data_IF_619220927869
#
_entry.id   IF_619220927869
#
_cell.length_a   1.000
_cell.length_b   1.000
_cell.length_c   1.000
_cell.angle_alpha   90.00
_cell.angle_beta   90.00
_cell.angle_gamma   90.00
#
_symmetry.space_group_name_H-M   'P 1'
#
loop_
_entity.id
_entity.type
_entity.pdbx_description
1 polymer ?
#
# COMPACT_ATOMS: atom_id res chain seq x y z
N UNK A 1 -13.52 0.59 28.79
CA UNK A 1 -13.42 1.82 27.74
C UNK A 1 -14.32 1.54 27.07
N UNK A 2 -14.71 2.59 26.19
CA UNK A 2 -16.21 2.25 25.08
C UNK A 2 -15.05 1.99 23.53
N UNK A 3 -14.87 0.91 23.46
CA UNK A 3 -14.37 0.40 22.12
C UNK A 3 -15.33 1.09 20.76
N UNK A 4 -14.84 1.76 19.87
CA UNK A 4 -15.38 2.09 18.84
C UNK A 4 -15.25 0.94 17.56
N UNK A 5 -16.46 0.70 17.35
CA UNK A 5 -16.23 -0.05 16.51
C UNK A 5 -15.67 0.31 14.84
N UNK A 6 -14.79 0.17 15.11
CA UNK A 6 -13.65 0.80 13.57
C UNK A 6 -14.32 0.04 12.16
N UNK A 7 -14.18 1.01 11.39
CA UNK A 7 -15.22 0.10 9.97
C UNK A 7 -14.49 -1.05 9.10
N UNK A 8 -13.64 -1.73 9.92
CA UNK A 8 -12.42 -2.59 9.37
C UNK A 8 -13.23 -3.52 7.75
N UNK A 9 -14.56 -3.87 7.88
CA UNK A 9 -15.19 -4.63 6.76
C UNK A 9 -15.42 -3.68 5.43
N UNK A 10 -14.71 -3.06 5.17
CA UNK A 10 -14.76 -2.26 3.45
C UNK A 10 -13.30 -2.46 2.90
N UNK A 11 -12.27 -2.77 3.40
CA UNK A 11 -10.78 -2.64 3.06
C UNK A 11 -11.40 -3.94 2.27
N UNK A 12 -11.26 -5.25 2.46
CA UNK A 12 -11.28 -6.83 2.01
C UNK A 12 -12.20 -7.09 0.70
N UNK A 13 -13.86 -5.76 0.66
CA UNK A 13 -15.09 -5.88 -0.24
C UNK A 13 -14.14 -5.50 -1.93
N UNK A 14 -13.41 -4.17 -1.68
CA UNK A 14 -13.12 -3.76 -2.61
C UNK A 14 -12.32 -4.22 -3.92
N UNK A 15 -11.27 -5.25 -3.55
CA UNK A 15 -10.55 -5.99 -4.32
C UNK A 15 -11.04 -7.26 -5.32
N UNK A 16 -12.48 -7.79 -5.10
CA UNK A 16 -13.05 -8.47 -6.19
C UNK A 16 -13.66 -8.14 -7.38
N UNK A 17 -13.78 -6.62 -7.55
CA UNK A 17 -14.65 -5.78 -8.68
C UNK A 17 -13.48 -5.48 -10.24
N UNK A 18 -12.19 -5.71 -10.29
CA UNK A 18 -11.41 -5.60 -11.38
C UNK A 18 -11.00 -6.64 -12.55
N UNK A 19 -11.53 -7.61 -12.24
CA UNK A 19 -11.71 -8.68 -13.68
C UNK A 19 -12.49 -8.22 -14.32
N UNK A 20 -12.62 -7.43 -15.36
CA UNK A 20 -13.72 -6.50 -16.42
C UNK A 20 -13.14 -8.19 -17.02
N UNK A 21 -14.17 -8.33 -17.88
CA UNK A 21 -13.73 -9.73 -18.45
C UNK A 21 -12.62 -9.07 -19.80
N UNK A 22 -11.61 -9.78 -20.05
CA UNK A 22 -10.59 -9.68 -21.22
C UNK A 22 -12.01 -10.07 -22.60
N UNK A 23 -12.03 -8.73 -23.18
CA UNK A 23 -12.59 -8.67 -24.61
C UNK A 23 -11.19 -9.18 -25.79
N UNK A 24 -11.39 -10.79 -25.54
CA UNK A 24 -10.75 -11.37 -26.65
C UNK A 24 -11.25 -11.00 -28.17
N UNK A 25 -10.33 -9.72 -28.93
CA UNK A 25 -10.93 -8.96 -29.82
C UNK A 25 -10.17 -10.60 -30.70
N UNK A 26 -11.30 -11.35 -30.90
CA UNK A 26 -10.91 -12.34 -32.18
C UNK A 26 -10.11 -11.45 -33.48
N UNK A 27 -8.92 -11.80 -33.98
CA UNK A 27 -7.94 -11.38 -35.19
C UNK A 27 -8.92 -12.29 -35.95
N UNK A 28 -9.56 -11.54 -36.50
CA UNK A 28 -10.01 -11.89 -38.35
C UNK A 28 -8.75 -11.92 -39.43
N UNK A 29 -8.05 -12.68 -39.22
CA UNK A 29 -7.24 -13.02 -40.27
C UNK A 29 -8.02 -13.13 -41.56
N UNK A 30 -7.94 -12.37 -42.69
CA UNK A 30 -8.67 -12.26 -43.88
C UNK A 30 -8.22 -13.82 -44.80
N UNK A 31 -9.44 -14.41 -44.82
CA UNK A 31 -9.63 -15.95 -45.58
C UNK A 31 -9.59 -15.38 -46.90
N UNK A 32 -8.84 -16.07 -48.09
CA UNK A 32 -8.67 -16.31 -49.14
C UNK A 32 -9.79 -16.76 -49.55
N UNK A 33 -10.69 -16.77 -50.42
CA UNK A 33 -11.83 -17.34 -51.19
C UNK A 33 -11.31 -18.29 -51.62
N UNK A 34 -11.89 -19.65 -51.42
CA UNK A 34 -11.69 -20.72 -52.45
C UNK A 34 -13.36 -21.80 -52.39
N UNK A 35 -13.99 -21.25 -53.60
CA UNK A 35 -15.16 -22.14 -53.69
C UNK A 35 -15.13 -23.79 -53.51
N UNK A 36 -16.75 -23.61 -52.59
CA UNK A 36 -17.33 -24.76 -52.69
C UNK A 36 -18.82 -24.73 -52.20
N UNK A 37 -19.48 -25.45 -53.30
CA UNK A 37 -21.18 -25.33 -53.04
C UNK A 37 -21.36 -26.35 -51.94
N UNK A 38 -22.02 -26.32 -50.86
CA UNK A 38 -22.99 -26.91 -50.33
C UNK A 38 -24.31 -26.09 -49.73
N UNK A 39 -25.36 -27.14 -49.74
CA UNK A 39 -26.80 -26.60 -50.27
C UNK A 39 -27.29 -25.79 -48.74
N UNK A 40 -28.78 -24.88 -49.17
CA UNK A 40 -29.42 -24.51 -48.23
C UNK A 40 -30.18 -25.68 -47.32
N UNK A 41 -29.99 -24.63 -46.12
CA UNK A 41 -31.62 -25.07 -45.37
C UNK A 41 -31.41 -24.12 -44.49
N UNK A 42 -32.83 -23.01 -44.79
CA UNK A 42 -33.46 -21.97 -44.17
C UNK A 42 -34.24 -22.47 -42.07
N UNK A 43 -34.26 -22.10 -41.28
CA UNK A 43 -34.97 -21.07 -40.24
C UNK A 43 -35.04 -20.11 -39.84
N UNK A 44 -35.62 -19.19 -40.05
CA UNK A 44 -35.88 -18.35 -39.32
C UNK A 44 -36.35 -18.41 -38.20
N UNK A 45 -36.27 -17.64 -37.25
CA UNK A 45 -37.17 -17.32 -36.51
C UNK A 45 -36.44 -15.71 -36.06
N UNK A 46 -37.94 -14.76 -35.94
CA UNK A 46 -37.85 -13.48 -34.64
C UNK A 46 -37.81 -13.35 -33.61
N UNK A 47 -37.63 -12.66 -33.01
CA UNK A 47 -38.26 -12.24 -31.75
C UNK A 47 -37.29 -10.75 -31.37
N UNK A 48 -37.37 -9.77 -31.71
CA UNK A 48 -38.93 -8.60 -31.58
C UNK A 48 -38.22 -8.38 -29.45
N UNK A 49 -37.74 -7.25 -29.79
CA UNK A 49 -37.82 -6.16 -28.67
C UNK A 49 -38.84 -5.92 -27.79
N UNK A 50 -38.94 -6.39 -26.41
CA UNK A 50 -39.86 -5.24 -25.74
C UNK A 50 -39.08 -4.75 -24.34
N UNK A 51 -38.64 -3.57 -23.75
CA UNK A 51 -38.42 -2.67 -22.79
C UNK A 51 -39.98 -2.45 -22.11
N UNK A 52 -40.11 -3.03 -20.93
CA UNK A 52 -40.65 -2.54 -19.98
C UNK A 52 -40.05 -2.07 -18.27
N UNK A 53 -39.72 -1.39 -17.80
CA UNK A 53 -39.54 -0.64 -16.84
C UNK A 53 -40.95 -0.67 -16.01
N UNK A 54 -40.88 -1.46 -14.99
CA UNK A 54 -41.48 -1.35 -13.67
C UNK A 54 -41.57 -1.27 -12.10
N UNK A 55 -41.44 0.20 -11.43
CA UNK A 55 -40.86 0.68 -10.70
C UNK A 55 -42.43 0.16 -9.56
N UNK A 56 -42.60 -0.42 -8.23
CA UNK A 56 -43.20 -0.10 -7.36
C UNK A 56 -43.23 -1.50 -6.28
N UNK A 57 -43.26 -1.31 -5.52
CA UNK A 57 -43.56 -2.50 -4.18
C UNK A 57 -43.32 -1.86 -2.52
N UNK A 58 -44.10 -0.52 -2.38
CA UNK A 58 -44.75 -0.35 -0.61
C UNK A 58 -44.89 -1.77 -0.08
N UNK A 59 -44.45 -2.06 1.27
CA UNK A 59 -45.34 -2.31 2.57
C UNK A 59 -44.61 -2.73 3.48
N UNK A 60 -44.84 -2.06 4.71
CA UNK A 60 -44.45 -1.86 6.26
C UNK A 60 -45.50 -3.13 6.31
N UNK A 61 -44.79 -4.37 6.87
CA UNK A 61 -45.40 -4.91 8.44
C UNK A 61 -44.48 -5.45 9.30
N UNK A 62 -44.61 -5.02 10.78
CA UNK A 62 -43.88 -6.35 12.14
C UNK A 62 -45.06 -6.38 12.14
N UNK A 63 -44.24 -8.07 12.55
CA UNK A 63 -44.28 -9.19 13.57
C UNK A 63 -43.57 -9.62 14.39
N UNK A 64 -43.18 -9.16 15.60
CA UNK A 64 -42.65 -10.24 16.32
C UNK A 64 -43.40 -12.14 16.83
N UNK A 65 -42.28 -12.50 17.13
CA UNK A 65 -42.67 -14.23 17.39
C UNK A 65 -41.48 -14.54 18.08
N UNK A 66 -41.56 -14.81 19.53
CA UNK A 66 -40.92 -15.27 19.68
C UNK A 66 -41.20 -17.25 19.93
N UNK A 67 -40.73 -18.08 20.02
CA UNK A 67 -40.52 -19.46 20.77
C UNK A 67 -39.30 -20.66 20.51
N UNK A 68 -39.23 -20.81 21.48
CA UNK A 68 -38.32 -22.49 21.82
C UNK A 68 -38.47 -23.43 21.18
N UNK A 69 -38.05 -24.30 20.96
CA UNK A 69 -38.28 -25.89 21.30
C UNK A 69 -37.45 -26.74 20.17
N UNK A 70 -36.32 -27.62 21.03
CA UNK A 70 -35.99 -29.58 20.54
C UNK A 70 -35.34 -29.05 20.04
N UNK A 71 -33.57 -29.76 20.25
CA UNK A 71 -33.37 -31.36 20.69
C UNK A 71 -34.04 -32.91 20.07
N UNK A 72 -33.34 -32.95 19.23
CA UNK A 72 -33.22 -34.51 18.63
C UNK A 72 -31.71 -34.48 18.12
N UNK A 73 -30.81 -35.21 18.40
CA UNK A 73 -30.87 -36.51 18.46
C UNK A 73 -31.63 -37.64 17.88
N UNK A 74 -30.01 -38.83 17.53
CA UNK A 74 -30.49 -40.07 16.20
C UNK A 74 -30.11 -39.59 14.88
N UNK A 75 -29.18 -40.60 14.25
CA UNK A 75 -28.64 -41.70 14.05
C UNK A 75 -27.10 -41.87 12.82
N UNK A 76 -26.11 -41.85 13.23
CA UNK A 76 -25.27 -43.18 12.11
C UNK A 76 -25.93 -43.03 10.61
N UNK A 77 -24.86 -42.08 9.80
CA UNK A 77 -24.02 -42.54 8.60
C UNK A 77 -22.42 -42.32 8.77
N UNK A 78 -21.86 -43.80 9.29
CA UNK A 78 -20.65 -43.95 9.29
C UNK A 78 -20.06 -44.23 7.41
N UNK A 79 -19.69 -42.95 6.83
CA UNK A 79 -18.81 -42.84 5.68
C UNK A 79 -17.45 -43.09 5.48
N UNK A 80 -16.90 -44.58 5.49
CA UNK A 80 -15.51 -44.51 5.59
C UNK A 80 -14.85 -43.59 4.23
N UNK A 81 -14.47 -42.25 4.82
CA UNK A 81 -13.98 -41.38 3.49
C UNK A 81 -12.46 -41.89 4.00
N UNK A 82 -11.90 -42.61 3.37
CA UNK A 82 -10.40 -42.87 3.13
C UNK A 82 -9.69 -41.66 2.39
N UNK A 83 -9.48 -40.88 3.58
CA UNK A 83 -8.84 -39.68 3.43
C UNK A 83 -7.21 -40.27 3.88
N UNK A 84 -6.73 -40.55 2.48
CA UNK A 84 -5.29 -40.32 3.07
C UNK A 84 -4.88 -39.08 3.15
N UNK A 85 -4.44 -39.14 4.20
CA UNK A 85 -4.06 -37.38 4.80
C UNK A 85 -2.57 -37.55 4.40
N UNK A 86 -2.47 -36.33 2.96
CA UNK A 86 -1.35 -36.88 2.67
C UNK A 86 -0.48 -35.24 3.64
N UNK A 87 0.27 -36.46 4.63
CA UNK A 87 0.93 -36.02 5.49
C UNK A 87 2.54 -35.24 4.74
N UNK A 88 2.09 -33.93 4.02
CA UNK A 88 2.71 -32.81 3.96
C UNK A 88 3.44 -32.54 5.11
N UNK A 89 4.46 -33.36 5.67
CA UNK A 89 5.44 -32.81 7.34
C UNK A 89 5.81 -31.04 6.53
N UNK A 90 5.47 -30.89 7.29
CA UNK A 90 5.56 -29.11 7.59
C UNK A 90 7.66 -29.50 8.04
N UNK A 91 8.26 -29.43 6.90
CA UNK A 91 10.27 -29.13 7.02
C UNK A 91 9.93 -27.87 7.35
N UNK A 92 9.37 -26.47 7.16
CA UNK A 92 9.79 -25.28 7.61
C UNK A 92 10.32 -24.82 9.28
N UNK A 93 9.81 -25.77 10.05
CA UNK A 93 10.26 -25.45 11.53
C UNK A 93 11.31 -26.05 11.98
N UNK A 94 12.31 -26.85 11.62
CA UNK A 94 13.75 -26.92 11.99
C UNK A 94 14.89 -25.90 11.64
N UNK A 95 14.76 -25.00 10.62
CA UNK A 95 15.48 -23.99 10.06
C UNK A 95 15.54 -22.68 11.28
N UNK A 96 14.57 -22.40 11.67
CA UNK A 96 14.48 -21.19 12.48
C UNK A 96 15.64 -20.84 13.95
N UNK A 97 16.02 -21.68 13.86
CA UNK A 97 17.54 -22.00 15.46
C UNK A 97 18.47 -21.64 14.89
N UNK A 98 18.73 -21.90 13.55
CA UNK A 98 20.13 -21.66 12.87
C UNK A 98 20.13 -20.28 12.50
N UNK A 99 19.45 -19.61 12.24
CA UNK A 99 19.39 -18.42 12.13
C UNK A 99 19.45 -17.18 13.04
N UNK A 100 19.34 -17.69 14.45
CA UNK A 100 19.26 -17.23 15.54
C UNK A 100 20.68 -15.92 15.52
N UNK A 101 20.36 -14.77 16.17
CA UNK A 101 21.77 -14.22 16.32
C UNK A 101 22.38 -14.14 17.73
N UNK A 102 23.08 -13.38 18.26
CA UNK A 102 22.88 -13.27 19.68
C UNK A 102 22.15 -12.83 20.55
N UNK A 103 21.45 -13.44 21.42
CA UNK A 103 20.29 -13.70 22.42
C UNK A 103 20.43 -12.31 23.53
N UNK A 104 19.23 -11.30 23.65
CA UNK A 104 19.76 -10.15 24.45
C UNK A 104 20.25 -10.03 25.75
N UNK A 105 20.55 -11.80 26.18
CA UNK A 105 21.05 -11.98 27.63
C UNK A 105 22.41 -12.19 27.77
N UNK A 106 23.02 -11.74 26.51
CA UNK A 106 24.39 -12.09 26.32
C UNK A 106 24.99 -10.65 25.69
N UNK A 107 26.09 -10.05 26.48
CA UNK A 107 26.80 -8.87 26.74
C UNK A 107 26.88 -8.18 24.68
N UNK A 108 27.23 -9.65 24.29
CA UNK A 108 27.66 -8.94 22.70
C UNK A 108 26.57 -9.14 22.20
N UNK A 109 25.28 -8.84 22.69
CA UNK A 109 24.17 -8.57 21.86
C UNK A 109 24.14 -6.76 21.54
N UNK A 110 24.64 -6.15 22.23
CA UNK A 110 24.80 -4.85 22.31
C UNK A 110 26.05 -4.42 21.08
N UNK A 111 26.96 -5.14 20.83
CA UNK A 111 27.54 -5.14 19.97
C UNK A 111 27.28 -5.54 18.55
N UNK A 112 26.50 -6.69 18.73
CA UNK A 112 26.12 -7.17 17.35
C UNK A 112 24.63 -6.04 17.13
N UNK A 113 24.26 -5.68 17.59
CA UNK A 113 22.95 -4.30 17.18
C UNK A 113 23.77 -3.04 16.90
N UNK A 114 25.33 -2.76 17.45
CA UNK A 114 26.20 -1.35 17.41
C UNK A 114 26.66 -1.79 15.86
N UNK A 115 26.91 -3.44 15.09
CA UNK A 115 27.76 -3.86 14.10
C UNK A 115 26.08 -3.55 13.22
N UNK A 116 25.48 -3.95 13.36
CA UNK A 116 24.16 -4.04 12.43
C UNK A 116 23.79 -3.13 11.98
N UNK A 117 23.41 -1.54 12.87
CA UNK A 117 23.29 -0.71 12.69
C UNK A 117 24.32 0.29 12.09
N UNK A 118 25.98 -0.19 11.95
CA UNK A 118 26.56 0.24 10.82
C UNK A 118 26.63 -0.21 9.50
N UNK A 119 26.12 -1.57 9.67
CA UNK A 119 25.46 -2.00 8.27
C UNK A 119 24.74 -1.21 7.23
N UNK A 120 23.68 -1.05 8.12
CA UNK A 120 22.72 -0.34 7.75
C UNK A 120 23.05 1.12 7.29
N UNK A 121 23.97 2.03 7.80
CA UNK A 121 24.80 3.38 8.03
C UNK A 121 25.29 2.88 6.49
N UNK A 122 26.26 1.89 6.06
CA UNK A 122 26.76 1.60 4.99
C UNK A 122 26.37 1.45 3.46
N UNK A 123 25.16 0.68 4.08
CA UNK A 123 24.40 0.28 2.81
C UNK A 123 23.48 1.28 2.15
N UNK A 124 23.48 1.92 0.92
CA UNK A 124 23.78 3.60 0.23
C UNK A 124 22.28 3.14 -0.39
N UNK A 125 22.03 2.13 -0.38
CA UNK A 125 20.19 2.05 -1.24
C UNK A 125 19.27 1.66 -0.62
N UNK A 126 18.26 2.45 -0.93
CA UNK A 126 16.86 1.91 0.20
C UNK A 126 16.84 0.94 0.07
N UNK A 127 16.76 0.16 -0.75
CA UNK A 127 16.24 -1.07 -0.85
C UNK A 127 17.41 -2.35 -0.51
N UNK A 128 18.97 -2.18 -0.84
CA UNK A 128 19.40 -2.60 0.34
C UNK A 128 19.16 -2.79 1.60
N UNK A 129 18.97 -1.16 2.02
CA UNK A 129 18.87 -1.09 3.91
C UNK A 129 17.12 -2.22 4.23
N UNK A 130 16.53 -2.07 3.24
CA UNK A 130 15.17 -2.76 3.30
C UNK A 130 15.16 -3.88 3.60
N UNK A 131 16.02 -4.96 2.77
CA UNK A 131 16.54 -5.92 2.49
C UNK A 131 17.03 -6.61 3.73
N UNK A 132 18.30 -5.26 4.04
CA UNK A 132 19.01 -5.76 5.58
C UNK A 132 18.01 -5.51 6.64
N UNK A 133 17.24 -4.59 6.97
CA UNK A 133 16.29 -4.64 7.98
C UNK A 133 15.25 -5.83 8.17
N UNK A 134 15.17 -6.36 6.84
CA UNK A 134 14.02 -7.87 6.68
C UNK A 134 14.84 -8.67 7.27
N UNK A 135 16.25 -9.07 7.10
CA UNK A 135 16.61 -10.28 7.41
C UNK A 135 17.28 -10.23 9.15
N UNK A 136 17.47 -8.70 9.51
CA UNK A 136 17.27 -8.61 10.97
C UNK A 136 16.24 -8.72 11.86
N UNK A 137 14.95 -8.20 11.05
CA UNK A 137 13.40 -8.67 11.37
C UNK A 137 13.30 -10.17 12.05
N UNK A 138 13.98 -10.93 10.55
CA UNK A 138 13.77 -12.21 10.87
C UNK A 138 15.17 -13.03 11.93
N UNK A 139 16.04 -12.55 12.30
CA UNK A 139 16.99 -12.78 12.76
C UNK A 139 16.27 -12.74 14.66
N UNK A 140 15.39 -11.58 14.48
CA UNK A 140 15.08 -11.25 16.08
C UNK A 140 13.72 -12.10 16.37
N UNK A 141 12.92 -13.12 14.89
CA UNK A 141 11.72 -13.96 15.76
C UNK A 141 12.50 -15.20 15.94
N UNK A 142 13.93 -15.43 15.29
CA UNK A 142 14.49 -16.59 15.62
C UNK A 142 14.91 -16.35 17.60
N UNK A 143 15.44 -15.23 17.81
CA UNK A 143 15.86 -15.26 18.71
C UNK A 143 14.69 -14.87 20.04
N UNK A 144 13.51 -14.42 19.67
CA UNK A 144 12.20 -14.54 20.48
C UNK A 144 11.72 -15.92 21.18
N UNK A 145 11.75 -17.26 19.40
CA UNK A 145 11.44 -18.42 19.63
C UNK A 145 12.78 -19.17 20.65
N UNK A 146 13.55 -18.73 20.63
CA UNK A 146 14.82 -19.63 21.64
C UNK A 146 14.61 -19.15 23.03
N UNK A 147 14.25 -17.91 23.32
CA UNK A 147 14.01 -17.19 24.60
C UNK A 147 12.95 -17.72 25.38
N UNK A 148 11.50 -17.91 24.50
CA UNK A 148 10.44 -18.72 24.69
C UNK A 148 10.48 -19.79 25.03
N UNK A 149 11.69 -20.90 24.27
CA UNK A 149 11.87 -22.25 24.57
C UNK A 149 12.50 -22.36 26.06
N UNK A 150 13.36 -21.46 26.24
CA UNK A 150 14.14 -20.98 27.57
C UNK A 150 12.92 -20.45 28.86
N UNK A 151 11.79 -20.04 28.48
CA UNK A 151 11.12 -19.49 29.62
C UNK A 151 11.35 -18.04 30.44
N UNK A 152 11.94 -17.40 29.01
CA UNK A 152 12.49 -15.86 29.26
C UNK A 152 11.88 -14.63 28.79
N UNK A 153 11.03 -14.99 29.20
CA UNK A 153 9.17 -14.29 29.06
C UNK A 153 9.83 -12.52 28.88
N UNK A 154 10.64 -11.94 29.66
CA UNK A 154 10.96 -10.74 29.59
C UNK A 154 11.37 -9.91 28.38
N UNK A 155 12.27 -11.30 28.20
CA UNK A 155 13.77 -10.79 27.02
C UNK A 155 12.76 -11.41 25.75
N UNK A 156 11.47 -11.88 25.22
CA UNK A 156 10.93 -12.59 24.28
C UNK A 156 9.81 -11.53 23.97
N UNK A 157 9.57 -10.39 25.12
CA UNK A 157 8.48 -9.27 25.01
C UNK A 157 9.77 -8.10 24.78
N UNK A 158 11.48 -8.13 24.61
CA UNK A 158 12.26 -6.63 24.07
C UNK A 158 12.86 -7.14 23.06
N UNK A 159 12.52 -8.45 22.46
CA UNK A 159 13.00 -9.08 20.93
C UNK A 159 11.46 -8.55 19.96
N UNK A 160 10.74 -9.09 20.68
CA UNK A 160 9.54 -8.83 19.83
C UNK A 160 9.10 -7.40 19.59
N UNK A 161 9.42 -6.60 20.48
CA UNK A 161 9.65 -5.12 19.96
C UNK A 161 10.48 -4.41 19.41
N UNK A 162 11.35 -5.24 19.40
CA UNK A 162 13.41 -4.90 18.66
C UNK A 162 12.57 -5.43 17.41
N UNK A 163 12.05 -6.25 17.13
CA UNK A 163 11.43 -6.91 15.57
C UNK A 163 10.42 -5.96 14.72
N UNK A 164 9.25 -5.26 15.82
CA UNK A 164 8.52 -4.70 15.46
C UNK A 164 9.27 -3.14 15.01
N UNK A 165 10.11 -2.52 15.90
CA UNK A 165 11.15 -1.19 15.32
C UNK A 165 11.68 -1.88 14.01
N UNK A 166 11.83 -2.66 13.64
CA UNK A 166 12.84 -3.35 12.48
C UNK A 166 12.19 -2.99 11.55
N UNK A 167 11.07 -4.02 11.56
CA UNK A 167 9.87 -3.92 10.26
C UNK A 167 9.48 -2.36 10.15
N UNK A 168 9.33 -1.81 11.52
CA UNK A 168 8.79 0.16 10.61
C UNK A 168 9.91 0.39 10.11
N UNK A 169 11.03 -0.23 10.25
CA UNK A 169 12.39 0.94 9.88
C UNK A 169 11.99 0.54 8.32
N UNK A 170 12.06 -1.07 7.80
CA UNK A 170 11.98 -1.37 6.34
C UNK A 170 10.92 -1.17 5.92
N UNK A 171 9.54 -1.34 6.23
CA UNK A 171 8.39 -0.87 5.61
C UNK A 171 8.79 1.00 5.26
N UNK A 172 9.30 1.81 6.26
CA UNK A 172 9.90 2.96 6.04
C UNK A 172 10.75 3.17 4.37
N UNK A 173 11.58 2.30 4.47
CA UNK A 173 12.65 2.49 3.65
C UNK A 173 11.93 1.58 2.05
N UNK A 174 10.90 0.68 2.23
CA UNK A 174 9.84 0.59 1.21
C UNK A 174 9.12 2.33 0.55
N UNK A 175 8.21 2.60 1.73
CA UNK A 175 7.93 3.88 1.35
C UNK A 175 8.40 4.64 0.84
N UNK A 176 9.62 5.29 1.25
CA UNK A 176 10.78 6.04 0.47
C UNK A 176 10.79 5.39 -1.00
N UNK A 177 10.96 3.80 -1.12
CA UNK A 177 11.02 3.64 -2.55
C UNK A 177 10.22 4.06 -3.38
N UNK A 178 9.10 3.90 -3.08
CA UNK A 178 7.93 3.89 -3.81
C UNK A 178 7.66 5.52 -3.77
N UNK A 179 7.94 6.83 -2.77
CA UNK A 179 8.39 7.67 -2.99
C UNK A 179 9.04 8.59 -4.03
N UNK A 180 10.03 8.01 -4.42
CA UNK A 180 11.06 8.55 -5.06
C UNK A 180 10.85 7.93 -6.85
N UNK A 181 10.55 6.27 -6.57
CA UNK A 181 9.71 6.29 -8.17
C UNK A 181 8.17 7.27 -8.57
N UNK A 182 7.30 7.76 -7.56
CA UNK A 182 6.66 8.95 -7.86
C UNK A 182 7.40 10.17 -8.57
N UNK A 183 8.03 10.41 -7.99
CA UNK A 183 8.86 11.46 -8.80
C UNK A 183 8.88 11.43 -10.23
N UNK A 184 9.51 10.55 -10.64
CA UNK A 184 9.51 10.28 -11.86
C UNK A 184 8.37 9.98 -12.65
N UNK A 185 7.56 9.45 -11.82
CA UNK A 185 6.55 9.14 -12.89
C UNK A 185 5.52 10.33 -13.20
N UNK A 186 5.64 11.05 -12.12
CA UNK A 186 4.78 12.79 -12.24
C UNK A 186 5.26 13.24 -13.57
N UNK A 187 6.41 13.42 -13.91
CA UNK A 187 6.76 14.19 -14.56
C UNK A 187 7.17 13.30 -16.20
N UNK A 188 6.88 12.26 -16.78
CA UNK A 188 7.08 11.57 -17.67
C UNK A 188 5.34 11.28 -18.16
N UNK A 189 4.39 11.93 -17.18
CA UNK A 189 2.83 11.70 -17.91
C UNK A 189 2.91 13.03 -18.53
N UNK A 190 3.50 14.53 -18.28
CA UNK A 190 3.55 15.37 -18.86
C UNK A 190 4.08 15.50 -20.52
N UNK A 191 4.86 14.45 -20.59
CA UNK A 191 6.02 14.68 -22.09
C UNK A 191 5.23 14.23 -23.18
N UNK A 192 4.26 12.76 -22.35
CA UNK A 192 3.17 12.04 -23.49
C UNK A 192 2.30 12.89 -24.09
N UNK A 193 1.65 13.98 -23.24
CA UNK A 193 0.52 14.78 -23.09
C UNK A 193 1.29 16.14 -24.50
N UNK A 194 2.25 16.39 -24.04
CA UNK A 194 2.40 17.70 -24.80
C UNK A 194 2.96 16.90 -26.25
N UNK A 195 3.36 15.69 -26.59
CA UNK A 195 4.12 14.89 -27.83
C UNK A 195 3.03 14.93 -29.19
N UNK A 196 1.85 14.99 -28.23
CA UNK A 196 0.85 14.71 -29.33
C UNK A 196 -0.09 15.98 -29.65
N UNK A 197 0.00 16.77 -28.85
CA UNK A 197 -1.22 17.97 -29.11
C UNK A 197 -0.73 19.02 -30.85
N UNK A 198 0.57 18.81 -31.09
CA UNK A 198 0.48 19.48 -32.08
C UNK A 198 0.16 18.97 -33.83
N UNK A 199 -0.38 17.78 -34.03
CA UNK A 199 -0.55 17.48 -35.39
C UNK A 199 -2.20 17.65 -35.97
N UNK A 200 -2.99 18.11 -35.45
CA UNK A 200 -4.61 18.25 -35.60
C UNK A 200 -5.10 19.83 -36.43
N UNK A 201 -4.33 20.38 -36.50
CA UNK A 201 -5.17 21.50 -37.03
C UNK A 201 -4.04 22.91 -38.16
N UNK A 202 -3.18 21.93 -38.91
CA UNK A 202 -2.62 22.60 -39.96
C UNK A 202 -3.44 21.48 -41.46
N UNK A 203 -4.02 22.06 -42.22
CA UNK A 203 -5.30 21.47 -42.95
C UNK A 203 -4.02 22.21 -44.58
N UNK A 204 -3.74 20.47 -44.63
CA UNK A 204 -3.62 19.78 -46.44
C UNK A 204 -2.89 21.26 -47.34
N UNK A 205 -1.64 20.71 -47.47
CA UNK A 205 -1.14 21.04 -48.54
C UNK A 205 0.43 21.00 -48.67
N UNK A 206 1.58 20.59 -48.12
CA UNK A 206 2.51 20.18 -48.93
C UNK A 206 3.27 18.70 -48.97
N UNK A 207 3.78 18.69 -49.52
CA UNK A 207 4.54 16.65 -49.97
C UNK A 207 5.78 16.95 -49.25
N UNK A 208 5.89 16.65 -47.83
CA UNK A 208 6.42 16.20 -47.29
C UNK A 208 6.83 14.92 -46.53
N UNK A 209 8.29 14.98 -46.67
CA UNK A 209 8.86 13.33 -46.02
C UNK A 209 9.35 13.29 -44.88
N UNK A 210 7.61 11.88 -44.22
CA UNK A 210 7.84 12.00 -42.63
C UNK A 210 9.00 10.97 -42.95
N UNK A 211 9.91 12.13 -41.51
CA UNK A 211 11.43 11.24 -41.24
C UNK A 211 11.21 10.23 -39.85
N UNK A 212 11.08 8.95 -40.26
CA UNK A 212 10.75 7.98 -38.96
C UNK A 212 11.88 8.05 -37.86
N UNK A 213 12.82 9.13 -37.34
CA UNK A 213 13.50 8.87 -36.14
C UNK A 213 13.07 9.27 -35.03
N UNK A 214 11.81 9.44 -35.09
CA UNK A 214 11.46 9.75 -33.69
C UNK A 214 10.77 8.60 -32.33
N UNK A 215 10.30 7.28 -32.89
CA UNK A 215 9.56 6.14 -32.46
C UNK A 215 11.20 5.16 -31.06
N UNK A 216 11.65 5.97 -31.13
CA UNK A 216 13.13 5.27 -30.00
C UNK A 216 13.24 5.64 -28.55
N UNK A 217 12.57 6.97 -28.66
CA UNK A 217 13.09 7.46 -27.09
C UNK A 217 11.85 6.89 -25.57
N UNK A 218 10.56 6.73 -26.48
CA UNK A 218 9.08 6.94 -25.30
C UNK A 218 9.36 5.38 -24.75
N UNK A 219 10.42 4.25 -25.37
CA UNK A 219 10.42 2.63 -24.92
C UNK A 219 12.03 2.34 -23.80
N UNK A 220 12.21 3.73 -23.37
CA UNK A 220 12.88 3.40 -22.16
C UNK A 220 12.29 3.48 -20.63
N UNK A 221 11.80 4.61 -21.10
CA UNK A 221 11.24 5.60 -19.58
C UNK A 221 10.24 4.66 -19.03
N UNK A 222 9.61 4.17 -19.73
CA UNK A 222 8.65 2.93 -19.52
C UNK A 222 8.66 1.56 -18.83
N UNK A 223 10.36 0.99 -19.33
CA UNK A 223 10.92 0.09 -18.83
C UNK A 223 11.05 0.21 -17.35
N UNK A 224 11.74 0.98 -16.85
CA UNK A 224 12.51 1.55 -15.98
C UNK A 224 11.78 1.59 -14.59
N UNK A 225 10.65 1.75 -14.66
CA UNK A 225 9.41 2.18 -13.96
C UNK A 225 8.90 0.76 -13.39
N UNK A 226 8.65 -0.19 -14.81
CA UNK A 226 8.20 -1.69 -14.15
C UNK A 226 9.45 -2.88 -13.92
N UNK A 227 10.70 -1.85 -13.83
CA UNK A 227 11.76 -2.75 -12.98
C UNK A 227 11.68 -2.72 -11.39
N UNK A 228 11.41 -1.25 -11.11
CA UNK A 228 11.35 -0.33 -9.74
C UNK A 228 9.96 -1.29 -9.35
N UNK A 229 8.77 -1.26 -9.69
CA UNK A 229 7.46 -2.12 -9.39
C UNK A 229 8.05 -3.37 -8.89
N UNK A 230 8.39 -4.51 -9.83
CA UNK A 230 8.96 -5.50 -9.49
C UNK A 230 9.52 -5.47 -8.11
N UNK A 231 11.12 -5.04 -7.91
CA UNK A 231 11.85 -4.58 -6.72
C UNK A 231 11.18 -4.74 -5.65
N UNK A 232 10.60 -3.76 -5.41
CA UNK A 232 9.60 -3.20 -4.80
C UNK A 232 8.13 -4.21 -4.22
N UNK A 233 7.77 -4.91 -5.17
CA UNK A 233 6.95 -6.03 -4.92
C UNK A 233 7.35 -6.98 -4.16
N UNK A 234 8.69 -7.58 -4.93
CA UNK A 234 9.78 -8.54 -3.99
C UNK A 234 9.85 -8.40 -2.50
N UNK A 235 10.44 -7.03 -2.27
CA UNK A 235 10.27 -6.24 -0.84
C UNK A 235 9.40 -6.52 0.14
N UNK A 236 8.02 -6.55 -0.55
CA UNK A 236 6.75 -6.56 0.66
C UNK A 236 6.72 -7.57 0.48
N UNK A 237 6.79 -8.72 -0.89
CA UNK A 237 7.18 -10.34 -0.55
C UNK A 237 7.83 -10.94 0.52
N UNK A 238 8.93 -10.55 0.71
CA UNK A 238 9.32 -10.69 1.91
C UNK A 238 9.07 -10.25 3.16
N UNK A 239 8.93 -9.32 3.29
CA UNK A 239 8.51 -8.62 4.40
C UNK A 239 6.97 -9.73 4.99
N UNK A 240 6.16 -9.96 4.28
CA UNK A 240 5.10 -10.27 4.56
C UNK A 240 5.12 -11.77 4.70
N UNK A 241 6.66 -12.69 4.29
CA UNK A 241 7.05 -14.08 4.72
C UNK A 241 7.15 -13.69 5.95
N UNK A 242 8.41 -12.67 6.90
CA UNK A 242 8.38 -12.17 7.90
C UNK A 242 7.68 -12.32 8.81
N UNK A 243 6.59 -11.42 8.30
CA UNK A 243 5.18 -11.51 9.20
C UNK A 243 4.55 -12.86 9.37
N UNK A 244 4.22 -13.16 8.46
CA UNK A 244 3.54 -14.64 8.44
C UNK A 244 4.16 -15.93 9.25
N UNK A 245 5.54 -15.26 9.22
CA UNK A 245 6.77 -16.35 10.62
C UNK A 245 6.17 -15.89 11.99
N UNK A 246 5.99 -14.32 12.40
CA UNK A 246 5.67 -13.69 13.45
C UNK A 246 4.70 -14.25 13.89
N UNK A 247 3.21 -14.02 13.05
CA UNK A 247 2.24 -14.70 13.54
C UNK A 247 2.29 -16.63 14.13
N UNK A 248 3.00 -17.44 13.47
CA UNK A 248 3.46 -18.48 13.81
C UNK A 248 3.71 -18.68 15.03
N UNK A 249 4.96 -17.83 15.31
CA UNK A 249 5.54 -18.07 16.52
C UNK A 249 4.99 -16.99 17.54
N UNK A 250 4.14 -15.76 17.38
CA UNK A 250 3.56 -15.54 18.40
C UNK A 250 2.13 -15.75 18.72
N UNK A 251 1.49 -16.96 17.83
CA UNK A 251 0.71 -18.59 18.77
C UNK A 251 1.59 -19.35 19.07
N UNK A 252 2.84 -19.58 19.04
CA UNK A 252 3.61 -20.50 19.94
C UNK A 252 4.01 -19.64 21.78
N UNK A 253 4.33 -18.26 20.86
CA UNK A 253 4.42 -17.70 22.42
C UNK A 253 3.45 -17.60 23.19
N UNK A 254 2.05 -17.73 22.92
CA UNK A 254 0.82 -17.47 23.45
C UNK A 254 0.60 -18.57 24.55
N UNK A 255 0.70 -19.56 24.47
CA UNK A 255 0.97 -20.92 25.53
C UNK A 255 2.07 -20.49 26.45
N UNK A 256 2.90 -19.60 26.68
CA UNK A 256 4.17 -19.03 27.39
C UNK A 256 3.60 -17.94 28.40
N UNK A 257 3.44 -16.72 27.46
CA UNK A 257 3.01 -15.77 28.20
C UNK A 257 2.32 -15.66 28.67
N UNK A 258 1.77 -13.82 29.47
CA UNK A 258 0.35 -13.69 30.38
C UNK A 258 -0.45 -13.02 29.64
N UNK A 259 -1.54 -13.20 29.24
CA UNK A 259 -2.96 -12.72 28.86
C UNK A 259 -2.82 -11.24 27.91
N UNK A 260 -2.23 -10.56 29.08
CA UNK A 260 -2.26 -9.09 28.81
C UNK A 260 -0.96 -8.97 28.41
N UNK A 261 0.63 -10.01 27.74
CA UNK A 261 1.52 -9.65 27.56
C UNK A 261 1.05 -10.35 25.62
N UNK A 262 0.55 -11.59 25.97
CA UNK A 262 -0.59 -12.07 24.38
C UNK A 262 -0.96 -11.24 23.62
N UNK A 263 -1.57 -10.52 23.80
CA UNK A 263 -2.65 -9.47 23.66
C UNK A 263 -1.57 -8.37 22.78
N UNK A 264 -0.73 -7.65 23.80
CA UNK A 264 0.22 -7.13 23.76
C UNK A 264 0.44 -7.04 22.20
N UNK A 265 1.37 -8.46 22.65
CA UNK A 265 2.02 -8.76 20.90
C UNK A 265 1.72 -9.01 20.04
N UNK A 266 0.00 -9.72 19.75
CA UNK A 266 -1.10 -9.96 18.93
C UNK A 266 -1.43 -8.35 18.02
N UNK A 267 -1.42 -7.55 19.25
CA UNK A 267 -1.68 -5.62 18.72
C UNK A 267 -0.83 -5.32 17.75
N UNK A 268 0.35 -5.38 18.14
CA UNK A 268 1.76 -4.90 17.32
C UNK A 268 2.36 -5.86 16.43
N UNK A 269 2.33 -6.99 16.29
CA UNK A 269 2.46 -7.45 15.33
C UNK A 269 1.02 -7.24 14.11
N UNK A 270 0.08 -7.35 14.64
CA UNK A 270 -1.29 -6.44 13.98
C UNK A 270 -0.76 -5.55 12.89
N UNK A 271 -0.70 -4.50 13.46
CA UNK A 271 -0.22 -3.42 13.06
C UNK A 271 0.66 -3.08 12.08
N UNK A 272 1.67 -3.65 12.29
CA UNK A 272 2.51 -3.77 11.45
C UNK A 272 2.38 -4.64 10.02
N UNK A 273 1.07 -5.67 10.33
CA UNK A 273 0.69 -6.33 9.03
C UNK A 273 -0.45 -5.65 8.05
N UNK A 274 -0.84 -4.60 8.88
CA UNK A 274 -1.82 -3.47 8.60
C UNK A 274 -0.66 -2.65 7.58
N UNK A 275 0.23 -2.52 8.00
CA UNK A 275 1.02 -0.91 7.68
C UNK A 275 1.25 -1.94 5.90
N UNK A 276 1.73 -3.43 6.17
CA UNK A 276 2.50 -3.61 4.93
C UNK A 276 1.32 -4.05 3.82
N UNK A 277 0.29 -4.73 4.78
CA UNK A 277 -1.27 -4.53 3.41
C UNK A 277 -1.43 -3.18 2.44
N UNK A 278 -1.41 -2.28 3.40
CA UNK A 278 -1.41 -0.86 2.74
C UNK A 278 -0.45 -0.88 1.87
N UNK A 279 0.90 -0.50 2.17
CA UNK A 279 1.99 -0.59 1.14
C UNK A 279 1.68 -1.10 -0.18
N UNK A 280 1.49 -2.44 0.03
CA UNK A 280 1.03 -3.61 -0.94
C UNK A 280 -0.01 -3.22 -1.78
N UNK A 281 -1.16 -2.77 -1.39
CA UNK A 281 -2.03 -2.11 -2.22
C UNK A 281 -1.95 -0.95 -2.86
N UNK A 282 -1.21 -0.53 -1.99
CA UNK A 282 -0.74 1.11 -2.42
C UNK A 282 -0.16 0.55 -4.19
N UNK A 283 1.12 0.10 -4.00
CA UNK A 283 2.22 -0.40 -5.22
C UNK A 283 1.36 -1.31 -6.14
N UNK A 284 0.18 -1.89 -5.63
CA UNK A 284 -0.59 -2.60 -6.62
C UNK A 284 -1.47 -1.52 -7.63
N UNK A 285 -2.02 -0.73 -7.02
CA UNK A 285 -2.49 0.74 -7.42
C UNK A 285 -1.99 1.66 -8.17
N UNK A 286 -0.52 1.62 -8.02
CA UNK A 286 0.50 2.59 -8.97
C UNK A 286 0.67 1.41 -10.01
N UNK A 287 0.97 0.27 -10.00
CA UNK A 287 1.56 -0.80 -10.83
C UNK A 287 0.43 -0.50 -12.01
N UNK A 288 -0.96 -0.92 -11.54
CA UNK A 288 -2.23 -0.89 -12.36
C UNK A 288 -2.26 0.84 -13.11
N UNK A 289 -1.77 1.78 -12.77
CA UNK A 289 -2.14 2.96 -13.61
C UNK A 289 -0.87 3.19 -14.32
N UNK A 290 0.54 2.89 -14.37
CA UNK A 290 1.66 2.59 -15.17
C UNK A 290 0.96 1.79 -16.00
N UNK A 291 0.52 0.65 -15.96
CA UNK A 291 -0.39 -0.21 -17.17
C UNK A 291 -1.47 0.51 -18.03
N UNK A 292 -2.09 1.33 -17.04
CA UNK A 292 -3.13 2.03 -18.07
C UNK A 292 -2.47 3.20 -18.74
N UNK A 293 -1.88 3.89 -18.39
CA UNK A 293 -0.41 4.72 -19.37
C UNK A 293 -0.32 4.09 -20.18
N UNK A 294 0.76 3.21 -20.13
CA UNK A 294 0.77 2.68 -21.04
C UNK A 294 -0.32 1.51 -22.57
N UNK A 295 -1.49 1.42 -22.09
CA UNK A 295 -2.61 1.27 -22.80
C UNK A 295 -2.59 2.22 -23.10
N UNK A 296 -2.95 3.44 -23.05
CA UNK A 296 -3.20 4.87 -23.76
C UNK A 296 -2.53 4.93 -24.79
N UNK A 297 -1.17 5.25 -24.46
CA UNK A 297 -0.12 5.48 -25.51
C UNK A 297 -0.16 4.35 -26.88
N UNK A 298 -0.63 3.01 -26.61
CA UNK A 298 -0.53 2.20 -27.42
C UNK A 298 -1.80 2.64 -28.46
N UNK A 299 -2.93 2.79 -27.82
CA UNK A 299 -4.02 3.12 -28.06
C UNK A 299 -3.92 4.59 -29.05
N UNK A 300 -3.47 5.54 -29.05
CA UNK A 300 -3.35 6.50 -29.42
C UNK A 300 -2.15 6.45 -30.81
N UNK A 301 -1.12 5.29 -30.36
CA UNK A 301 -0.41 4.81 -31.31
C UNK A 301 -1.23 4.33 -32.88
N UNK A 302 -1.97 3.56 -32.35
CA UNK A 302 -3.06 2.90 -33.48
C UNK A 302 -3.98 3.97 -33.82
N UNK A 303 -4.26 4.82 -33.33
CA UNK A 303 -5.20 5.28 -34.10
C UNK A 303 -4.35 6.52 -34.91
N UNK A 304 -3.03 6.91 -34.70
CA UNK A 304 -1.99 7.59 -36.01
C UNK A 304 -1.98 6.43 -36.73
N UNK A 305 -1.56 4.97 -36.95
CA UNK A 305 -2.00 4.15 -37.78
C UNK A 305 -3.23 4.30 -38.72
N UNK A 306 -4.65 3.97 -37.76
CA UNK A 306 -5.70 4.55 -38.29
C UNK A 306 -6.53 5.39 -39.38
N UNK A 307 -5.86 6.76 -39.00
CA UNK A 307 -5.66 7.60 -39.42
C UNK A 307 -4.98 8.00 -41.05
N UNK A 308 -3.86 7.16 -40.80
CA UNK A 308 -2.78 7.22 -42.15
C UNK A 308 -3.70 5.86 -43.25
N UNK A 309 -4.74 5.14 -42.62
CA UNK A 309 -5.90 4.15 -43.50
C UNK A 309 -6.51 5.22 -44.63
N UNK A 310 -7.15 6.17 -43.78
CA UNK A 310 -8.38 6.77 -44.14
C UNK A 310 -9.81 5.96 -44.41
N UNK A 311 -9.37 5.01 -43.86
CA UNK A 311 -10.43 4.17 -44.25
C UNK A 311 -11.45 4.56 -42.14
N UNK A 312 -12.54 5.32 -42.54
CA UNK A 312 -13.59 5.96 -41.60
C UNK A 312 -14.15 4.77 -41.01
N UNK A 313 -14.15 3.65 -41.03
CA UNK A 313 -14.40 2.78 -39.60
C UNK A 313 -13.40 2.09 -38.81
N UNK A 314 -12.29 1.99 -39.55
CA UNK A 314 -10.96 1.53 -38.45
C UNK A 314 -10.77 3.06 -37.75
N UNK A 315 -10.87 4.24 -38.30
CA UNK A 315 -10.86 5.31 -37.47
C UNK A 315 -11.49 5.73 -36.21
N UNK A 316 -12.85 5.50 -36.47
CA UNK A 316 -13.91 5.43 -35.72
C UNK A 316 -13.58 4.22 -34.53
N UNK A 317 -13.07 2.81 -35.05
CA UNK A 317 -12.77 1.85 -33.69
C UNK A 317 -11.19 2.22 -33.09
N UNK A 318 -10.54 2.59 -33.65
CA UNK A 318 -9.48 3.37 -33.14
C UNK A 318 -9.29 4.42 -32.29
N UNK A 319 -10.53 5.44 -32.78
CA UNK A 319 -11.21 6.62 -31.45
C UNK A 319 -11.77 6.02 -30.27
N UNK A 320 -12.90 5.02 -30.32
CA UNK A 320 -13.45 4.62 -29.12
C UNK A 320 -12.33 3.50 -28.57
N UNK A 321 -11.54 2.87 -28.48
CA UNK A 321 -10.16 2.32 -27.90
C UNK A 321 -9.26 3.59 -27.16
N UNK A 322 -9.05 4.87 -27.93
CA UNK A 322 -8.29 5.95 -27.17
C UNK A 322 -9.67 6.41 -25.92
N UNK A 323 -10.76 6.38 -25.87
CA UNK A 323 -11.37 7.22 -25.25
C UNK A 323 -11.88 6.04 -23.94
N UNK A 324 -11.88 5.20 -24.58
CA UNK A 324 -11.81 3.86 -23.38
C UNK A 324 -10.77 3.62 -22.60
N UNK A 325 -9.47 3.77 -23.17
CA UNK A 325 -8.01 3.93 -22.49
C UNK A 325 -7.85 4.78 -21.65
N UNK A 326 -8.46 6.18 -22.44
CA UNK A 326 -8.42 7.44 -21.28
C UNK A 326 -9.08 7.59 -20.45
N UNK A 327 -10.54 6.62 -20.25
CA UNK A 327 -11.05 7.00 -18.84
C UNK A 327 -10.84 5.72 -18.27
N UNK A 328 -10.02 4.78 -18.41
CA UNK A 328 -9.35 3.63 -17.55
C UNK A 328 -8.05 4.38 -16.37
N UNK A 329 -7.17 5.34 -17.41
CA UNK A 329 -6.12 6.12 -16.77
C UNK A 329 -6.76 6.78 -15.76
N UNK A 330 -7.74 8.09 -15.72
CA UNK A 330 -8.28 8.36 -15.19
C UNK A 330 -8.61 7.66 -14.11
N UNK A 331 -9.28 6.84 -13.85
CA UNK A 331 -9.55 6.26 -13.58
C UNK A 331 -8.42 5.29 -12.19
N UNK A 332 -7.77 4.66 -13.29
CA UNK A 332 -6.70 3.90 -12.33
C UNK A 332 -5.70 5.27 -12.04
N UNK A 333 -5.84 6.56 -11.61
CA UNK A 333 -5.15 7.24 -11.55
C UNK A 333 -5.79 7.92 -9.86
N UNK A 334 -6.97 8.08 -9.89
CA UNK A 334 -7.92 8.33 -9.02
C UNK A 334 -7.84 7.59 -7.64
N UNK A 335 -8.07 5.92 -7.81
CA UNK A 335 -7.91 4.72 -7.30
C UNK A 335 -6.44 5.33 -6.83
N UNK A 336 -5.35 5.01 -7.72
CA UNK A 336 -4.24 5.41 -6.83
C UNK A 336 -4.36 6.23 -5.89
N UNK A 337 -4.78 7.33 -5.99
CA UNK A 337 -4.51 8.47 -4.94
C UNK A 337 -5.52 7.90 -3.77
N UNK A 338 -6.42 7.35 -3.59
CA UNK A 338 -7.44 7.14 -2.77
C UNK A 338 -6.43 6.30 -2.07
N UNK A 339 -5.73 5.12 -2.60
CA UNK A 339 -5.19 3.45 -1.80
C UNK A 339 -4.11 4.89 -1.39
N UNK A 340 -3.18 5.89 -1.89
CA UNK A 340 -2.40 6.62 -1.28
C UNK A 340 -3.25 6.94 0.21
N UNK A 341 -4.27 7.42 0.11
CA UNK A 341 -4.89 8.20 1.09
C UNK A 341 -4.87 7.67 2.46
N UNK A 342 -5.37 6.50 2.21
CA UNK A 342 -5.51 5.34 2.98
C UNK A 342 -4.78 4.89 3.35
N UNK A 343 -3.37 4.69 2.67
CA UNK A 343 -2.02 4.17 3.15
C UNK A 343 -1.14 5.36 4.50
N UNK A 344 -1.88 6.39 3.96
CA UNK A 344 -1.33 7.27 5.39
C UNK A 344 -2.07 7.32 6.04
N UNK A 345 -3.99 6.97 6.57
CA UNK A 345 -4.36 6.97 7.35
C UNK A 345 -4.41 5.95 7.79
N UNK A 346 -3.85 4.67 7.64
CA UNK A 346 -3.52 3.03 8.16
C UNK A 346 -2.07 3.42 8.81
N UNK A 347 -1.00 4.03 8.57
CA UNK A 347 0.22 4.45 9.18
C UNK A 347 0.29 5.55 9.92
N UNK A 348 -0.78 6.23 9.85
CA UNK A 348 -1.37 7.10 11.32
C UNK A 348 -2.02 6.38 12.46
N UNK A 349 -2.99 5.66 12.21
CA UNK A 349 -3.74 4.79 12.79
C UNK A 349 -2.43 4.40 13.72
N UNK A 350 -1.27 3.21 13.20
CA UNK A 350 -0.36 2.52 13.65
C UNK A 350 0.17 2.97 14.50
N UNK A 351 0.96 4.40 14.19
CA UNK A 351 1.57 5.31 15.06
C UNK A 351 0.64 5.73 16.15
N UNK A 352 -0.59 5.62 16.39
CA UNK A 352 -0.85 5.62 17.75
C UNK A 352 -1.23 4.63 18.48
N UNK A 353 -1.58 3.35 17.69
CA UNK A 353 -1.50 1.92 18.28
C UNK A 353 -0.09 1.82 18.88
N UNK A 354 0.67 2.16 18.33
CA UNK A 354 2.04 1.62 18.89
C UNK A 354 1.96 2.77 20.19
N UNK A 355 2.16 4.04 20.14
CA UNK A 355 2.47 5.20 21.14
C UNK A 355 1.14 4.46 22.89
N UNK A 356 0.36 3.94 22.25
CA UNK A 356 -0.76 3.14 23.18
C UNK A 356 0.41 2.19 24.07
N UNK A 357 1.04 1.56 23.15
CA UNK A 357 1.19 -0.07 23.54
C UNK A 357 2.81 0.16 24.47
N UNK A 358 3.36 1.26 24.03
CA UNK A 358 4.45 1.88 24.59
C UNK A 358 4.25 2.07 25.81
N UNK A 359 3.08 2.94 26.36
CA UNK A 359 2.73 3.57 27.29
C UNK A 359 2.17 2.13 28.11
N UNK A 360 1.65 1.32 27.81
CA UNK A 360 0.95 0.22 28.23
C UNK A 360 1.99 -1.08 29.07
N UNK A 361 2.81 -0.58 28.19
CA UNK A 361 4.29 -1.48 28.35
C UNK A 361 5.31 -0.81 29.54
N UNK A 362 4.96 -0.05 29.79
CA UNK A 362 5.95 1.13 30.60
C UNK A 362 5.38 0.70 32.15
N UNK A 363 3.71 0.90 32.25
CA UNK A 363 2.99 1.09 32.91
C UNK A 363 3.17 -0.37 33.43
N UNK A 364 3.39 -1.43 32.68
CA UNK A 364 3.67 -2.85 33.03
C UNK A 364 4.92 -3.10 33.74
N UNK A 365 6.32 -2.34 33.59
CA UNK A 365 7.24 -2.18 33.73
C UNK A 365 6.95 -1.50 35.09
N UNK A 366 6.69 -0.87 35.56
CA UNK A 366 6.70 0.07 36.22
C UNK A 366 5.97 -0.66 37.70
N UNK A 367 4.72 -1.37 37.62
CA UNK A 367 3.98 -2.24 38.22
C UNK A 367 5.41 -3.66 38.72
N UNK A 368 5.52 -4.05 37.99
CA UNK A 368 6.52 -5.24 38.49
C UNK A 368 7.92 -4.73 39.37
N UNK A 369 8.04 -3.82 39.18
CA UNK A 369 9.39 -3.21 40.06
C UNK A 369 9.06 -3.07 41.60
N UNK A 370 7.73 -2.54 42.08
CA UNK A 370 6.97 -2.24 43.37
C UNK A 370 7.35 -3.24 43.97
N UNK A 371 7.59 -4.61 43.79
CA UNK A 371 7.57 -5.91 44.79
C UNK A 371 9.26 -6.08 45.42
N UNK A 372 10.22 -5.46 44.73
CA UNK A 372 11.16 -5.42 44.84
C UNK A 372 12.04 -4.62 46.05
N UNK A 373 11.91 -3.30 46.13
CA UNK A 373 12.31 -2.77 46.87
C UNK A 373 11.88 -2.14 48.33
N UNK A 374 10.94 -3.02 48.91
CA UNK A 374 10.64 -2.92 50.31
C UNK A 374 11.72 -3.38 51.10
N UNK A 375 12.66 -4.29 51.24
CA UNK A 375 13.67 -5.29 52.29
C UNK A 375 15.05 -4.66 52.41
N UNK A 376 15.31 -3.79 52.34
CA UNK A 376 16.98 -3.44 52.45
C UNK A 376 17.26 -1.99 52.93
N UNK A 377 16.20 -1.34 53.69
CA UNK A 377 16.51 -0.30 53.92
C UNK A 377 16.32 -0.34 55.96
N UNK A 378 17.51 -1.35 56.64
CA UNK A 378 18.11 -1.52 57.72
C UNK A 378 19.18 -1.80 58.02
N UNK A 379 19.97 -1.69 56.98
CA UNK A 379 21.77 -2.16 57.06
C UNK A 379 22.48 -0.96 57.07
N UNK A 380 22.72 0.03 58.59
CA UNK A 380 23.50 0.27 58.94
C UNK A 380 23.73 1.70 58.52
N UNK A 381 23.81 2.94 58.81
CA UNK A 381 24.69 3.78 59.51
C UNK A 381 25.62 3.53 60.03
N UNK A 382 26.73 3.36 59.19
CA UNK A 382 28.42 3.78 59.73
C UNK A 382 28.67 4.91 59.04
N UNK A 383 28.50 5.91 59.90
CA UNK A 383 30.09 6.87 59.89
C UNK A 383 31.46 6.74 59.15
N UNK A 384 31.82 7.09 58.56
CA UNK A 384 32.94 7.72 58.02
C UNK A 384 33.09 9.07 57.12
N UNK A 385 32.53 9.75 58.19
CA UNK A 385 33.02 11.49 58.41
C UNK A 385 34.34 11.44 57.95
N UNK A 386 35.60 11.54 57.26
CA UNK A 386 36.42 12.43 57.57
C UNK A 386 37.19 12.56 55.89
N UNK A 387 37.84 13.81 56.10
CA UNK A 387 39.25 14.43 55.27
C UNK A 387 39.21 13.75 54.17
N UNK A 388 39.42 15.54 53.28
CA UNK A 388 40.85 16.07 52.40
C UNK A 388 39.82 16.64 50.92
N UNK A 389 39.43 17.67 50.73
CA UNK A 389 40.63 18.90 51.05
C UNK A 389 41.81 18.89 49.56
N UNK A 390 41.89 20.12 48.88
CA UNK A 390 43.09 20.07 47.86
C UNK A 390 42.92 19.13 46.55
N UNK A 391 42.53 19.83 45.30
CA UNK A 391 42.95 20.84 44.21
C UNK A 391 42.47 21.31 43.47
N UNK A 392 42.68 22.79 42.95
CA UNK A 392 42.74 23.47 42.18
C UNK A 392 43.51 22.56 40.99
N UNK A 393 43.09 22.18 39.94
CA UNK A 393 43.42 22.91 38.66
C UNK A 393 42.63 23.43 37.23
N UNK A 394 42.86 24.21 37.05
CA UNK A 394 42.09 25.19 35.89
C UNK A 394 42.39 24.31 34.36
N UNK A 395 41.66 24.50 33.76
CA UNK A 395 42.22 24.27 31.91
C UNK A 395 40.58 24.19 31.35
N UNK A 396 39.84 24.87 31.51
CA UNK A 396 39.94 25.87 30.02
C UNK A 396 40.10 25.46 28.71
N UNK A 397 39.19 24.79 28.34
CA UNK A 397 39.06 24.36 26.80
C UNK A 397 37.82 23.53 26.70
N UNK A 398 36.95 24.03 25.68
CA UNK A 398 35.93 23.57 24.32
C UNK A 398 34.86 22.87 25.60
N UNK A 399 33.95 23.76 25.73
CA UNK A 399 32.97 23.31 26.02
C UNK A 399 32.15 23.76 24.03
N UNK A 400 32.29 22.23 23.69
CA UNK A 400 31.20 21.90 22.46
C UNK A 400 29.70 21.80 23.39
N UNK A 401 28.78 22.45 23.06
CA UNK A 401 27.31 22.49 23.02
C UNK A 401 26.88 21.25 22.03
N UNK A 402 27.10 20.18 22.70
CA UNK A 402 26.30 18.96 21.59
C UNK A 402 25.12 19.32 22.24
N UNK A 403 24.71 20.26 21.63
CA UNK A 403 23.11 19.90 22.08
C UNK A 403 22.25 19.06 20.42
N UNK A 404 21.96 17.73 21.38
CA UNK A 404 21.16 17.29 20.44
C UNK A 404 20.64 17.60 19.69
N UNK A 405 20.31 17.15 18.22
CA UNK A 405 19.75 17.46 17.42
C UNK A 405 18.27 16.69 17.31
N UNK A 406 17.44 17.31 18.46
CA UNK A 406 16.36 16.63 17.98
C UNK A 406 15.88 17.32 16.57
N UNK A 407 15.19 16.41 15.95
CA UNK A 407 15.58 16.63 14.32
C UNK A 407 14.09 17.14 14.50
N UNK A 408 14.51 18.69 14.09
CA UNK A 408 13.42 19.61 13.41
C UNK A 408 12.20 18.65 12.82
N UNK A 409 10.81 18.61 13.71
CA UNK A 409 9.47 19.04 12.75
C UNK A 409 9.87 19.75 12.66
N UNK A 410 9.89 19.64 10.73
CA UNK A 410 9.98 19.95 9.68
C UNK A 410 8.10 20.46 9.66
N UNK A 411 7.51 21.19 10.23
CA UNK A 411 6.37 22.21 9.90
C UNK A 411 6.89 22.89 8.48
N UNK A 412 6.19 22.03 7.64
CA UNK A 412 6.30 22.28 6.18
C UNK A 412 4.84 23.15 6.29
N UNK A 413 5.05 24.77 7.16
CA UNK A 413 4.31 25.63 6.46
C UNK A 413 4.44 25.85 5.04
N UNK A 414 3.65 25.38 4.40
CA UNK A 414 3.68 25.65 2.65
C UNK A 414 2.15 25.35 2.23
N UNK A 415 1.65 26.61 2.31
CA UNK A 415 0.35 26.71 1.81
C UNK A 415 -0.63 26.36 2.05
N UNK A 416 -1.79 26.60 2.54
CA UNK A 416 -3.08 26.82 2.30
C UNK A 416 -3.43 27.69 0.79
N UNK A 417 -3.53 26.71 0.26
CA UNK A 417 -3.71 27.02 -1.22
C UNK A 417 -5.21 26.02 -1.34
N UNK A 418 -6.26 26.71 -0.05
CA UNK A 418 -7.55 26.24 -0.37
C UNK A 418 -7.92 26.49 -1.88
N UNK A 419 -8.16 25.76 -2.74
CA UNK A 419 -8.55 25.98 -3.98
C UNK A 419 -10.08 25.38 -3.85
N UNK A 420 -11.28 26.72 -2.75
CA UNK A 420 -12.21 26.21 -2.87
C UNK A 420 -12.50 26.20 -4.31
N UNK A 421 -13.12 24.95 -5.02
CA UNK A 421 -14.11 24.60 -6.09
C UNK A 421 -15.59 24.85 -5.46
N UNK A 422 -15.68 26.36 -5.81
CA UNK A 422 -16.89 26.89 -6.58
C UNK A 422 -18.00 26.56 -7.03
N UNK A 423 -18.04 25.11 -7.21
CA UNK A 423 -19.57 25.04 -8.13
C UNK A 423 -20.32 25.80 -7.96
N UNK A 424 -20.25 26.74 -8.89
CA UNK A 424 -21.16 27.54 -9.53
C UNK A 424 -21.93 27.41 -10.74
N UNK A 425 -22.90 26.25 -10.56
CA UNK A 425 -24.25 26.33 -11.33
C UNK A 425 -24.55 27.53 -12.52
N UNK A 426 -24.09 27.76 -13.13
CA UNK A 426 -24.07 29.09 -14.31
C UNK A 426 -25.83 28.85 -14.76
N UNK A 427 -26.68 29.56 -14.35
CA UNK A 427 -27.64 29.86 -14.22
C UNK A 427 -27.66 30.90 -15.00
N UNK A 428 -27.88 30.68 -16.64
CA UNK A 428 -28.16 31.77 -17.71
C UNK A 428 -29.81 31.87 -16.93
N UNK A 429 -30.20 33.12 -17.03
CA UNK A 429 -30.94 33.94 -16.32
C UNK A 429 -31.19 35.24 -16.88
N UNK A 430 -31.53 35.60 -17.80
CA UNK A 430 -32.65 37.07 -18.54
C UNK A 430 -32.15 38.28 -17.18
N UNK A 431 -31.22 39.19 -17.96
CA UNK A 431 -31.49 40.87 -17.77
C UNK A 431 -31.15 41.59 -18.50
N UNK A 432 -32.38 41.82 -19.19
CA UNK A 432 -32.63 43.08 -20.05
C UNK A 432 -31.88 43.95 -19.82
N UNK A 433 -31.15 44.54 -20.49
CA UNK A 433 -30.44 46.10 -20.18
C UNK A 433 -30.35 46.83 -21.56
N UNK A 434 -31.45 47.14 -21.85
CA UNK A 434 -31.69 48.18 -23.03
C UNK A 434 -30.99 49.30 -22.36
N UNK A 435 -29.76 49.72 -22.99
CA UNK A 435 -29.30 51.22 -22.68
C UNK A 435 -29.02 51.87 -24.54
N UNK A 436 -29.92 52.36 -24.87
CA UNK A 436 -30.24 53.39 -25.80
C UNK A 436 -29.57 54.66 -25.45
N UNK A 437 -28.29 54.57 -26.50
CA UNK A 437 -27.79 55.82 -26.86
C UNK A 437 -26.79 55.77 -27.96
N UNK A 438 -27.93 56.16 -29.10
CA UNK A 438 -27.74 56.88 -30.40
C UNK A 438 -25.91 57.77 -29.97
N UNK A 439 -24.96 57.74 -31.07
CA UNK A 439 -23.72 57.89 -31.60
C UNK A 439 -24.07 58.58 -32.78
N UNK A 440 -23.72 59.59 -32.95
CA UNK A 440 -23.71 60.71 -34.39
C UNK A 440 -22.93 60.67 -34.81
N UNK A 441 -22.87 60.19 -36.19
CA UNK A 441 -22.10 59.99 -37.07
C UNK A 441 -22.27 60.10 -38.07
N UNK A 442 -22.26 61.52 -38.90
CA UNK A 442 -21.90 62.07 -40.21
C UNK A 442 -20.92 61.65 -40.75
N UNK A 443 -21.03 61.25 -42.37
CA UNK A 443 -20.05 61.56 -43.25
C UNK A 443 -20.30 61.15 -44.74
N UNK A 444 -20.68 62.14 -45.33
CA UNK A 444 -20.53 62.35 -46.72
C UNK A 444 -20.41 61.35 -47.59
N UNK A 445 -20.84 61.87 -49.18
CA UNK A 445 -21.39 60.75 -49.76
C UNK A 445 -22.21 60.53 -50.83
#
# INVERSE_FOLDING_TARGET
MKIKKILIPFLCLLVIFAVGPTYAFAEETPVSVTETDTDTETTTDSNDTDTTTDTDTTTDTDTDSTSDTATDSETDTNTEVDTEADDEETETDENLEEEAGVTPDSWLYSIEQMIESVQVAVTFSADGKAELLIEFANERLAEAQIMSDQDQQDLVEKVILAYSETIKKANFQVQKIIEDTESVSEESEDILDETTGETEEETATEDTEVTEDTEAAEDTEVTEVTEEQARISSLIEKIELVQSDADKIAIKLTGNLSEEQAELMANVIKAEVQNTIALRTYVTAKKTYVDSVKQFATAKKELGQALSTGDETVIQAAREKVELAEQNKIQMKELSKDVHELQKEVAKENREVMKEQKEEIKELKKANRNDDDDDDDDADDADDADDADDADDADDADDADDEAVEDEDGENDNEDNEVVVNNTEKQNNDKDSKSDRGNNGKDKG
#
